data_IF_853002697299
#
_entry.id   IF_853002697299
#
_cell.length_a   1.000
_cell.length_b   1.000
_cell.length_c   1.000
_cell.angle_alpha   90.00
_cell.angle_beta   90.00
_cell.angle_gamma   90.00
#
_symmetry.space_group_name_H-M   'P 1'
#
loop_
_entity.id
_entity.type
_entity.pdbx_description
1 polymer ?
#
# COMPACT_ATOMS: atom_id res chain seq x y z
N UNK A 1 27.17 24.53 8.81
CA UNK A 1 26.81 24.12 7.44
C UNK A 1 27.75 22.87 6.67
N UNK A 2 26.47 21.96 6.89
CA UNK A 2 27.15 20.73 6.53
C UNK A 2 28.10 20.49 4.98
N UNK A 3 29.14 20.18 5.25
CA UNK A 3 29.53 20.49 3.30
C UNK A 3 29.14 19.27 2.78
N UNK A 4 28.42 19.57 1.55
CA UNK A 4 27.71 18.93 0.26
C UNK A 4 28.92 18.25 0.01
N UNK A 5 29.47 16.90 -0.01
CA UNK A 5 30.25 16.12 -0.69
C UNK A 5 29.35 15.73 -2.31
N UNK A 6 30.35 15.24 -3.25
CA UNK A 6 30.03 14.91 -4.15
C UNK A 6 28.36 13.87 -4.60
N UNK A 7 27.98 13.38 -3.02
CA UNK A 7 27.18 12.59 -3.11
C UNK A 7 27.72 10.82 -3.20
N UNK A 8 28.92 10.73 -3.59
CA UNK A 8 29.14 9.09 -3.93
C UNK A 8 29.97 8.40 -2.61
N UNK A 9 29.38 7.38 -2.80
CA UNK A 9 29.95 6.97 -1.46
C UNK A 9 31.05 5.83 -2.13
N UNK A 10 31.77 6.26 -2.10
CA UNK A 10 33.09 5.71 -2.48
C UNK A 10 34.02 4.07 -2.06
N UNK A 11 32.94 4.13 -0.62
CA UNK A 11 33.55 2.48 0.38
C UNK A 11 32.49 1.44 -0.32
N UNK A 12 31.99 1.52 -1.11
CA UNK A 12 32.19 0.40 -2.06
C UNK A 12 32.13 -0.25 -3.24
N UNK A 13 33.67 0.91 -3.47
CA UNK A 13 33.97 0.67 -4.77
C UNK A 13 35.30 -0.53 -4.24
N UNK A 14 35.48 -1.31 -5.54
CA UNK A 14 36.40 -2.79 -5.36
C UNK A 14 37.79 -2.24 -6.51
N UNK A 15 38.30 -1.64 -5.56
CA UNK A 15 39.76 -0.94 -6.09
C UNK A 15 40.60 -2.25 -7.21
N UNK A 16 40.30 -3.35 -7.36
CA UNK A 16 41.23 -4.50 -7.28
C UNK A 16 41.10 -5.06 -9.01
N UNK A 17 39.32 -4.05 -9.19
CA UNK A 17 38.55 -4.17 -10.47
C UNK A 17 38.98 -2.69 -11.66
N UNK A 18 40.08 -3.01 -12.82
CA UNK A 18 39.87 -2.42 -13.19
C UNK A 18 38.23 -1.63 -14.12
N UNK A 19 38.31 -0.28 -13.81
CA UNK A 19 36.46 0.22 -14.55
C UNK A 19 36.40 -0.03 -15.99
N UNK A 20 38.12 -0.10 -16.85
CA UNK A 20 37.12 -0.54 -18.15
C UNK A 20 36.94 -1.95 -18.28
N UNK A 21 37.20 -3.06 -17.54
CA UNK A 21 37.54 -4.28 -17.37
C UNK A 21 35.55 -4.47 -17.14
N UNK A 22 35.42 -4.54 -15.76
CA UNK A 22 34.22 -4.54 -15.31
C UNK A 22 33.65 -3.10 -14.17
N UNK A 23 32.74 -2.58 -14.93
CA UNK A 23 32.83 -1.22 -14.52
C UNK A 23 31.52 -1.15 -13.32
N UNK A 24 30.75 -2.15 -13.33
CA UNK A 24 29.71 -3.05 -12.24
C UNK A 24 30.40 -2.95 -11.04
N UNK A 25 31.28 -3.97 -11.13
CA UNK A 25 32.08 -4.54 -10.11
C UNK A 25 33.08 -3.53 -9.32
N UNK A 26 33.83 -2.87 -10.43
CA UNK A 26 34.57 -1.56 -9.80
C UNK A 26 33.67 -0.02 -8.99
N UNK A 27 32.53 -0.20 -9.08
CA UNK A 27 31.83 0.30 -8.74
C UNK A 27 31.30 -0.19 -7.33
N UNK A 28 30.76 -0.95 -7.56
CA UNK A 28 30.09 -2.15 -6.29
C UNK A 28 30.18 -3.57 -6.08
N UNK A 29 31.55 -3.73 -6.26
CA UNK A 29 32.18 -5.21 -6.03
C UNK A 29 32.09 -5.16 -4.65
N UNK A 30 33.14 -4.43 -4.03
CA UNK A 30 33.48 -4.68 -2.57
C UNK A 30 31.83 -4.53 -1.36
N UNK A 31 30.78 -3.71 -2.11
CA UNK A 31 29.55 -3.41 -1.58
C UNK A 31 28.86 -5.07 -1.57
N UNK A 32 28.51 -5.20 -2.54
CA UNK A 32 28.04 -6.79 -3.06
C UNK A 32 28.68 -8.03 -2.47
N UNK A 33 30.13 -7.89 -2.05
CA UNK A 33 31.01 -8.94 -1.67
C UNK A 33 30.62 -8.84 -0.10
N UNK A 34 30.57 -7.78 0.47
CA UNK A 34 30.28 -7.36 2.12
C UNK A 34 28.29 -7.21 2.32
N UNK A 35 27.86 -6.90 1.57
CA UNK A 35 26.09 -6.88 1.98
C UNK A 35 25.50 -8.68 1.68
N UNK A 36 24.96 -9.31 2.77
CA UNK A 36 24.47 -10.00 2.88
C UNK A 36 22.63 -9.80 2.14
N UNK A 37 22.39 -10.72 1.07
CA UNK A 37 20.96 -10.83 0.46
C UNK A 37 20.10 -11.48 2.04
N UNK A 38 18.92 -10.33 2.50
CA UNK A 38 18.30 -10.82 3.34
C UNK A 38 17.61 -12.18 2.84
N UNK A 39 16.94 -13.21 3.56
CA UNK A 39 16.44 -14.62 3.37
C UNK A 39 15.48 -14.23 3.13
N UNK A 40 14.33 -13.31 3.38
CA UNK A 40 13.08 -12.83 2.88
C UNK A 40 12.89 -11.93 1.63
N UNK A 41 14.25 -11.68 1.02
CA UNK A 41 14.54 -11.22 -0.33
C UNK A 41 14.69 -12.08 -1.54
N UNK A 42 13.88 -11.49 -2.41
CA UNK A 42 14.92 -11.93 -3.71
C UNK A 42 16.44 -11.11 -4.38
N UNK A 43 15.96 -10.03 -4.66
CA UNK A 43 17.26 -8.94 -4.08
C UNK A 43 17.30 -7.91 -3.42
N UNK A 44 18.45 -7.57 -3.75
CA UNK A 44 19.11 -6.17 -2.66
C UNK A 44 19.78 -5.22 -3.16
N UNK A 45 18.99 -3.81 -3.04
CA UNK A 45 19.91 -2.70 -3.50
C UNK A 45 19.70 -1.60 -2.34
N UNK A 46 20.07 -0.06 -3.22
CA UNK A 46 20.23 0.78 -2.37
C UNK A 46 18.39 1.35 -2.31
N UNK A 47 17.63 1.35 -3.43
CA UNK A 47 16.48 1.49 -2.71
C UNK A 47 15.78 0.50 -2.13
N UNK A 48 16.10 -0.53 -1.93
CA UNK A 48 15.52 -1.66 -0.68
C UNK A 48 15.92 -0.87 0.87
N UNK A 49 17.12 -0.87 0.64
CA UNK A 49 17.08 -0.33 1.98
C UNK A 49 16.51 0.93 2.35
N UNK A 50 16.85 1.87 1.56
CA UNK A 50 15.72 3.33 1.47
C UNK A 50 14.61 2.86 1.49
N UNK A 51 13.61 2.16 1.21
CA UNK A 51 12.29 1.60 1.48
C UNK A 51 12.34 0.95 2.85
N UNK A 52 13.14 0.27 3.22
CA UNK A 52 13.22 0.06 4.54
C UNK A 52 13.20 0.44 6.17
N UNK A 53 14.22 1.32 5.36
CA UNK A 53 14.54 2.73 6.64
C UNK A 53 13.02 4.15 6.38
N UNK A 54 12.79 4.15 5.56
CA UNK A 54 11.15 5.08 5.59
C UNK A 54 10.19 4.26 6.01
N UNK A 55 9.57 3.06 5.90
CA UNK A 55 9.17 1.91 6.92
C UNK A 55 9.23 2.14 8.14
N UNK A 56 10.61 1.64 8.86
CA UNK A 56 11.13 1.89 10.05
C UNK A 56 10.29 3.37 10.89
N UNK A 57 11.11 4.58 9.79
CA UNK A 57 10.54 5.55 10.51
C UNK A 57 8.74 6.09 10.16
N UNK A 58 8.57 5.84 9.36
CA UNK A 58 7.13 5.59 9.17
C UNK A 58 6.33 4.76 10.42
N UNK A 59 6.49 4.12 10.65
CA UNK A 59 6.01 3.04 12.04
C UNK A 59 6.29 3.56 13.45
N UNK A 60 7.90 3.84 13.32
CA UNK A 60 8.08 5.06 14.68
C UNK A 60 7.13 6.13 14.58
N UNK A 61 6.89 7.21 13.76
CA UNK A 61 6.03 8.37 13.92
C UNK A 61 4.76 7.75 14.34
N UNK A 62 3.87 6.23 13.52
CA UNK A 62 2.97 5.93 13.66
C UNK A 62 2.64 5.85 15.09
N UNK A 63 3.66 4.27 15.80
CA UNK A 63 3.69 4.57 17.44
C UNK A 63 3.95 5.36 18.01
N UNK A 64 4.68 6.64 18.01
CA UNK A 64 4.56 7.79 18.93
C UNK A 64 3.22 8.52 18.56
N UNK A 65 2.78 8.67 17.50
CA UNK A 65 1.10 9.48 17.58
C UNK A 65 0.26 8.57 18.26
N UNK A 66 0.56 7.00 18.20
CA UNK A 66 -0.52 6.22 18.94
C UNK A 66 -0.53 6.16 20.69
N UNK A 67 0.61 6.55 20.64
CA UNK A 67 0.77 6.91 22.44
C UNK A 67 0.39 7.55 22.99
N UNK A 68 0.22 8.84 22.04
CA UNK A 68 -0.52 9.98 22.91
C UNK A 68 -1.26 10.23 23.75
N UNK A 69 -1.38 10.75 24.43
CA UNK A 69 -2.40 10.97 25.68
C UNK A 69 -3.54 12.02 24.93
N UNK A 70 -2.88 13.63 25.25
CA UNK A 70 -3.85 14.35 24.75
C UNK A 70 -3.39 15.17 23.73
N UNK A 71 -5.08 14.42 22.62
CA UNK A 71 -5.16 14.77 21.49
C UNK A 71 -6.14 15.53 21.10
N UNK A 72 -6.02 16.80 20.37
CA UNK A 72 -7.02 17.33 20.03
C UNK A 72 -8.08 17.10 19.07
N UNK A 73 -9.44 16.64 18.99
CA UNK A 73 -10.44 15.95 18.52
C UNK A 73 -10.70 16.54 17.12
N UNK A 74 -10.64 15.67 16.88
CA UNK A 74 -10.56 15.90 15.01
C UNK A 74 -9.53 16.24 14.41
N UNK A 75 -8.08 16.20 14.71
CA UNK A 75 -6.95 16.40 14.36
C UNK A 75 -6.37 15.20 13.75
N UNK A 76 -5.45 15.55 12.74
CA UNK A 76 -4.67 14.58 12.15
C UNK A 76 -4.04 13.29 13.17
N UNK A 77 -3.47 13.84 14.03
CA UNK A 77 -2.70 12.90 15.33
C UNK A 77 -3.84 12.38 15.66
N UNK A 78 -5.15 12.74 16.05
CA UNK A 78 -6.46 11.96 16.70
C UNK A 78 -6.43 10.35 15.50
N UNK A 79 -7.17 11.22 14.57
CA UNK A 79 -7.58 10.25 13.41
C UNK A 79 -5.96 8.78 12.87
N UNK A 80 -4.91 9.34 13.26
CA UNK A 80 -3.96 7.96 12.51
C UNK A 80 -3.79 7.55 13.96
N UNK A 81 -3.93 8.06 15.21
CA UNK A 81 -4.46 6.60 16.70
C UNK A 81 -5.43 6.12 16.53
N UNK A 82 -6.27 6.64 16.33
CA UNK A 82 -7.54 5.78 16.47
C UNK A 82 -7.54 4.65 15.55
N UNK A 83 -7.01 5.13 13.95
CA UNK A 83 -6.90 4.01 12.95
C UNK A 83 -6.30 2.78 13.24
N UNK A 84 -4.98 3.26 13.74
CA UNK A 84 -3.89 2.22 14.09
C UNK A 84 -4.49 1.19 15.21
N UNK A 85 -4.88 2.16 16.31
CA UNK A 85 -5.44 1.38 17.56
C UNK A 85 -6.22 0.82 17.01
N UNK A 86 -7.34 0.59 16.56
CA UNK A 86 -8.45 -0.04 15.82
C UNK A 86 -7.97 -1.20 15.28
N UNK A 87 -6.98 -0.74 14.37
CA UNK A 87 -6.32 -2.08 13.08
C UNK A 87 -5.13 -3.00 14.21
N UNK A 88 -4.85 -2.64 15.26
CA UNK A 88 -4.04 -3.45 16.07
C UNK A 88 -4.80 -4.02 17.11
N UNK A 89 -5.75 -3.53 17.32
CA UNK A 89 -7.23 -4.84 18.27
C UNK A 89 -7.23 -5.99 17.98
N UNK A 90 -6.70 -6.87 17.88
CA UNK A 90 -7.15 -8.18 17.11
C UNK A 90 -8.38 -8.91 17.95
N UNK A 91 -8.45 -8.71 19.03
CA UNK A 91 -9.55 -8.98 20.47
C UNK A 91 -10.98 -8.83 19.80
N UNK A 92 -10.82 -7.48 19.51
CA UNK A 92 -12.63 -6.84 19.95
C UNK A 92 -13.04 -7.71 17.72
N UNK A 93 -12.24 -7.72 16.92
CA UNK A 93 -13.09 -8.00 15.77
C UNK A 93 -13.34 -9.81 15.91
N UNK A 94 -12.52 -10.49 16.62
CA UNK A 94 -12.43 -11.60 17.13
C UNK A 94 -13.46 -11.89 17.94
N UNK A 95 -14.03 -10.88 19.26
CA UNK A 95 -15.16 -11.07 19.74
C UNK A 95 -16.89 -11.01 19.04
N UNK A 96 -16.31 -9.76 18.30
CA UNK A 96 -17.28 -9.36 17.40
C UNK A 96 -18.03 -10.65 16.89
N UNK A 97 -16.75 -11.61 15.73
CA UNK A 97 -17.27 -11.80 14.57
C UNK A 97 -17.74 -11.34 13.63
N UNK A 98 -18.72 -12.27 12.96
CA UNK A 98 -19.93 -11.67 11.89
C UNK A 98 -20.67 -10.78 12.06
N UNK A 99 -20.82 -10.32 13.50
CA UNK A 99 -21.77 -9.08 13.73
C UNK A 99 -21.12 -7.80 13.81
N UNK A 100 -19.79 -7.77 13.44
CA UNK A 100 -19.12 -7.00 13.04
C UNK A 100 -19.29 -6.08 11.44
N UNK A 101 -19.59 -6.70 10.95
CA UNK A 101 -20.24 -6.32 9.41
C UNK A 101 -21.89 -6.98 9.10
N UNK A 102 -22.68 -7.14 10.17
CA UNK A 102 -24.13 -7.45 10.02
C UNK A 102 -24.71 -6.60 9.09
N UNK A 103 -24.43 -5.44 9.17
CA UNK A 103 -25.31 -4.42 8.75
C UNK A 103 -25.24 -4.21 6.79
N UNK A 104 -24.17 -4.80 6.58
CA UNK A 104 -23.72 -5.08 5.34
C UNK A 104 -24.31 -6.18 4.70
N UNK A 105 -24.34 -7.33 5.33
CA UNK A 105 -24.85 -8.12 5.11
C UNK A 105 -26.66 -8.38 4.96
N UNK A 106 -27.02 -7.66 5.66
CA UNK A 106 -28.36 -7.49 6.22
C UNK A 106 -28.87 -6.60 4.57
N UNK A 107 -27.59 -5.90 4.34
CA UNK A 107 -28.30 -4.58 2.98
C UNK A 107 -28.33 -5.59 1.62
N UNK A 108 -27.07 -6.70 1.81
CA UNK A 108 -26.65 -7.45 0.35
C UNK A 108 -27.89 -8.71 0.80
N UNK A 109 -28.58 -9.31 1.68
CA UNK A 109 -30.04 -10.22 1.97
C UNK A 109 -31.08 -9.64 1.39
N UNK A 110 -31.08 -8.22 1.21
CA UNK A 110 -32.46 -7.49 1.08
C UNK A 110 -32.09 -7.09 -0.27
N UNK A 111 -31.32 -7.60 -1.22
CA UNK A 111 -31.25 -7.37 -2.45
C UNK A 111 -32.63 -8.07 -3.29
N UNK A 112 -33.09 -7.55 -4.16
CA UNK A 112 -34.73 -7.84 -4.53
C UNK A 112 -34.32 -7.41 -6.00
N UNK A 113 -33.75 -6.90 -6.56
CA UNK A 113 -34.31 -5.86 -7.72
C UNK A 113 -32.51 -5.39 -8.18
N UNK A 114 -32.67 -5.12 -9.73
CA UNK A 114 -31.28 -4.71 -10.30
C UNK A 114 -31.01 -2.76 -9.93
N UNK A 115 -32.01 -2.05 -9.04
CA UNK A 115 -32.19 -1.04 -8.84
C UNK A 115 -31.52 -1.18 -6.94
N UNK A 116 -31.72 -2.20 -6.56
CA UNK A 116 -31.14 -2.67 -4.74
C UNK A 116 -29.60 -3.04 -5.26
N UNK A 117 -29.28 -3.57 -6.26
CA UNK A 117 -28.17 -4.16 -6.26
C UNK A 117 -27.09 -2.83 -6.79
N UNK A 118 -27.77 -1.96 -7.67
CA UNK A 118 -27.18 -1.02 -7.87
C UNK A 118 -26.65 -0.11 -6.67
N UNK A 119 -28.07 0.07 -6.02
CA UNK A 119 -27.86 1.09 -4.39
C UNK A 119 -26.53 0.38 -3.62
N UNK A 120 -26.60 -1.30 -3.47
CA UNK A 120 -25.93 -1.55 -2.67
C UNK A 120 -24.12 -1.36 -3.03
N UNK A 121 -23.97 -1.46 -4.60
CA UNK A 121 -22.67 -1.14 -4.59
C UNK A 121 -22.28 0.27 -4.55
N UNK A 122 -23.51 1.39 -4.75
CA UNK A 122 -22.64 2.75 -4.79
C UNK A 122 -22.43 2.92 -2.38
N UNK A 123 -22.77 2.14 -2.17
CA UNK A 123 -23.29 1.91 -0.52
C UNK A 123 -21.73 1.72 -0.35
N UNK A 124 -21.87 0.07 -0.28
CA UNK A 124 -20.50 -0.73 -0.05
C UNK A 124 -19.21 -0.14 -0.64
N UNK A 125 -19.65 0.59 -1.66
CA UNK A 125 -18.52 1.21 -2.36
C UNK A 125 -17.30 2.30 -1.73
N UNK A 126 -18.15 2.98 -0.74
CA UNK A 126 -17.81 4.37 0.32
C UNK A 126 -16.51 3.56 1.02
N UNK A 127 -17.09 1.75 1.59
CA UNK A 127 -16.26 0.66 2.16
C UNK A 127 -15.17 0.35 1.33
N UNK A 128 -14.90 0.70 0.18
CA UNK A 128 -13.69 -0.39 -0.58
C UNK A 128 -14.67 -1.60 -1.22
N UNK A 129 -15.53 -2.22 -1.60
CA UNK A 129 -15.90 -3.06 -1.57
C UNK A 129 -16.29 -2.35 -3.17
N UNK A 130 -15.60 -3.73 -4.07
CA UNK A 130 -15.66 -3.60 -5.17
C UNK A 130 -16.97 -3.83 -6.07
N UNK A 131 -17.46 -2.80 -7.15
CA UNK A 131 -17.92 -3.64 -7.88
C UNK A 131 -17.71 -4.06 -9.21
N UNK A 132 -18.10 -4.42 -9.88
CA UNK A 132 -18.22 -5.00 -11.65
C UNK A 132 -17.66 -3.85 -12.78
N UNK A 133 -18.46 -2.54 -12.09
CA UNK A 133 -17.94 -1.13 -12.44
C UNK A 133 -17.35 -0.65 -12.26
N UNK A 134 -15.96 -0.29 -12.70
CA UNK A 134 -14.83 0.75 -12.34
C UNK A 134 -15.33 1.99 -13.01
N UNK A 135 -15.11 3.19 -11.79
CA UNK A 135 -15.22 4.53 -12.15
C UNK A 135 -13.73 4.87 -11.65
N UNK A 136 -13.19 5.49 -12.19
CA UNK A 136 -12.05 6.34 -12.40
C UNK A 136 -12.16 7.90 -12.99
N UNK A 137 -11.26 9.16 -12.62
CA UNK A 137 -11.21 9.78 -13.16
C UNK A 137 -9.59 9.86 -13.63
N UNK A 138 -9.24 10.36 -14.71
CA UNK A 138 -8.49 10.48 -16.09
C UNK A 138 -8.06 11.70 -16.74
N UNK A 139 -7.08 11.77 -16.90
CA UNK A 139 -6.78 13.08 -18.53
C UNK A 139 -7.55 12.39 -19.64
N UNK A 140 -8.34 13.01 -20.77
CA UNK A 140 -8.80 12.87 -21.51
C UNK A 140 -7.71 12.41 -22.30
N UNK A 141 -7.70 11.18 -23.34
CA UNK A 141 -6.63 10.86 -24.17
C UNK A 141 -6.50 12.15 -25.26
N UNK A 142 -7.29 12.56 -25.41
CA UNK A 142 -7.76 13.79 -27.13
C UNK A 142 -7.35 15.33 -26.10
N UNK A 143 -7.95 15.25 -25.40
CA UNK A 143 -7.11 16.68 -24.61
C UNK A 143 -6.94 16.18 -23.38
N UNK A 144 -5.58 16.62 -22.77
CA UNK A 144 -4.48 16.34 -21.62
C UNK A 144 -4.97 17.08 -20.56
N UNK A 145 -5.50 18.32 -21.06
CA UNK A 145 -6.09 19.37 -20.23
C UNK A 145 -7.12 19.25 -19.63
N UNK A 146 -7.96 18.27 -20.21
CA UNK A 146 -9.19 18.15 -19.56
C UNK A 146 -8.90 16.59 -18.77
N UNK A 147 -9.71 16.75 -17.68
CA UNK A 147 -10.41 15.54 -16.64
C UNK A 147 -11.66 14.99 -17.08
N UNK A 148 -11.85 13.81 -17.96
CA UNK A 148 -12.94 13.24 -17.88
C UNK A 148 -13.14 11.72 -16.95
N UNK A 149 -14.79 11.44 -16.40
CA UNK A 149 -14.93 10.23 -15.93
C UNK A 149 -14.81 9.22 -17.10
N UNK A 150 -13.60 8.00 -16.34
CA UNK A 150 -13.95 6.82 -17.62
C UNK A 150 -14.53 6.08 -16.85
N UNK A 151 -15.42 4.64 -16.76
CA UNK A 151 -16.30 3.77 -16.88
C UNK A 151 -15.56 2.58 -17.35
N UNK A 152 -15.49 1.61 -16.64
CA UNK A 152 -14.99 0.22 -17.49
C UNK A 152 -15.22 -1.00 -16.76
N UNK A 153 -15.30 -1.88 -17.00
CA UNK A 153 -14.84 -2.78 -16.07
C UNK A 153 -13.76 -2.78 -14.92
N UNK A 154 -14.60 -3.53 -13.77
CA UNK A 154 -13.47 -3.24 -12.58
C UNK A 154 -12.96 -5.01 -12.08
N UNK A 155 -13.31 -5.54 -12.88
CA UNK A 155 -13.23 -7.15 -12.60
C UNK A 155 -14.07 -7.91 -11.93
N UNK A 156 -13.52 -9.07 -11.87
CA UNK A 156 -14.29 -9.93 -10.65
C UNK A 156 -13.14 -10.23 -9.42
N UNK A 157 -13.85 -10.05 -8.59
CA UNK A 157 -13.35 -10.08 -7.16
C UNK A 157 -12.84 -11.39 -7.12
N UNK A 158 -13.33 -12.87 -7.31
CA UNK A 158 -12.16 -14.12 -7.10
C UNK A 158 -10.87 -14.24 -8.83
N UNK A 159 -10.18 -15.18 -8.40
CA UNK A 159 -9.27 -14.89 -9.15
C UNK A 159 -9.76 -14.92 -11.00
N UNK A 160 -10.17 -16.19 -11.34
CA UNK A 160 -11.45 -16.19 -12.01
C UNK A 160 -12.57 -16.84 -12.28
N UNK A 161 -13.22 -16.43 -13.17
CA UNK A 161 -14.49 -17.30 -13.85
C UNK A 161 -14.72 -18.76 -13.32
N UNK A 162 -13.73 -19.72 -13.12
CA UNK A 162 -14.04 -21.09 -12.51
C UNK A 162 -14.49 -21.22 -10.87
N UNK A 163 -14.05 -20.14 -10.49
CA UNK A 163 -14.13 -19.82 -9.35
C UNK A 163 -15.71 -19.69 -9.07
N UNK A 164 -16.93 -19.01 -9.92
CA UNK A 164 -17.83 -18.57 -9.86
C UNK A 164 -18.68 -19.60 -10.23
N UNK A 165 -18.29 -20.58 -11.02
CA UNK A 165 -19.12 -21.65 -12.21
C UNK A 165 -18.81 -23.25 -11.97
N UNK A 166 -17.62 -23.48 -10.88
CA UNK A 166 -17.58 -25.02 -10.77
C UNK A 166 -17.54 -24.91 -9.07
N UNK A 167 -18.22 -26.14 -8.78
CA UNK A 167 -18.60 -25.75 -7.50
C UNK A 167 -17.41 -26.98 -6.58
#
# INVERSE_FOLDING_TARGET
EPVLGSGIDFSGFDQNVRPQDDFFDYVNGKWVAETPLPADRARWGTFDKLRENAQKDVRALVEEVSAAEDVQSGSATQKIRDFYNSYMDSERPNALGVEAIRAELDEVAAIQSYEDLNRSFASLGVYGVNSPIGLFIFSDLKDPNTNIVYIGEAGITLPDRDYYLKD
#
